data_IF_175803908600
#
_entry.id   IF_175803908600
#
_cell.length_a   1.000
_cell.length_b   1.000
_cell.length_c   1.000
_cell.angle_alpha   90.00
_cell.angle_beta   90.00
_cell.angle_gamma   90.00
#
_symmetry.space_group_name_H-M   'P 1'
#
loop_
_entity.id
_entity.type
_entity.pdbx_description
1 polymer ?
#
# COMPACT_ATOMS: atom_id res chain seq x y z
N UNK A 1 -7.98 -23.89 -2.70
CA UNK A 1 -7.95 -22.45 -2.80
C UNK A 1 -6.95 -21.89 -3.04
N UNK A 2 -6.88 -20.99 -4.13
CA UNK A 2 -6.24 -20.11 -5.20
C UNK A 2 -5.30 -19.43 -4.93
N UNK A 3 -3.81 -19.65 -4.55
CA UNK A 3 -3.02 -19.06 -4.58
C UNK A 3 -2.71 -17.52 -5.04
N UNK A 4 -3.55 -16.68 -4.82
CA UNK A 4 -3.71 -15.24 -5.19
C UNK A 4 -2.02 -14.97 -5.48
N UNK A 5 -1.64 -14.97 -6.74
CA UNK A 5 -0.10 -14.01 -7.19
C UNK A 5 0.36 -12.81 -6.16
N UNK A 6 0.92 -13.02 -5.11
CA UNK A 6 1.16 -12.60 -4.00
C UNK A 6 2.33 -11.72 -4.67
N UNK A 7 1.67 -10.11 -4.63
CA UNK A 7 3.15 -9.40 -4.86
C UNK A 7 4.08 -9.10 -3.69
N UNK A 8 5.27 -9.75 -3.76
CA UNK A 8 5.94 -9.71 -2.16
C UNK A 8 6.16 -8.35 -1.64
N UNK A 9 5.43 -7.99 -1.01
CA UNK A 9 5.13 -6.49 -0.27
C UNK A 9 6.54 -7.03 1.24
N UNK A 10 7.13 -7.85 1.15
CA UNK A 10 7.92 -8.07 2.45
C UNK A 10 8.78 -7.04 2.73
N UNK A 11 8.21 -5.99 3.30
CA UNK A 11 9.33 -4.88 4.09
C UNK A 11 9.49 -5.07 5.35
N UNK A 12 10.70 -5.24 5.96
CA UNK A 12 11.11 -4.76 7.49
C UNK A 12 10.41 -3.91 8.33
N UNK A 13 10.50 -3.58 9.49
CA UNK A 13 9.75 -3.05 10.27
C UNK A 13 10.16 -2.09 10.24
N UNK A 14 11.47 -1.59 10.21
CA UNK A 14 12.06 -0.08 9.93
C UNK A 14 11.87 0.16 9.13
N UNK A 15 11.78 -0.27 7.95
CA UNK A 15 11.33 0.42 6.23
C UNK A 15 9.47 0.91 6.58
N UNK A 16 8.90 0.40 7.48
CA UNK A 16 7.26 0.59 7.44
C UNK A 16 7.35 1.78 8.14
N UNK A 17 8.17 1.82 9.29
CA UNK A 17 8.15 2.93 10.26
C UNK A 17 8.75 4.28 9.58
N UNK A 18 9.37 4.09 8.55
CA UNK A 18 10.15 5.15 7.68
C UNK A 18 8.90 5.86 7.09
N UNK A 19 8.49 4.88 6.13
CA UNK A 19 6.76 4.98 5.53
C UNK A 19 6.01 5.50 7.10
N UNK A 20 5.62 5.32 7.61
CA UNK A 20 4.62 6.04 8.78
C UNK A 20 5.70 7.22 8.47
N UNK A 21 6.19 7.63 8.65
CA UNK A 21 7.19 9.02 9.18
C UNK A 21 6.97 9.65 7.67
N UNK A 22 7.40 9.67 6.56
CA UNK A 22 7.29 9.94 5.45
C UNK A 22 5.87 10.76 5.24
N UNK A 23 4.74 9.68 5.12
CA UNK A 23 3.74 9.88 5.23
C UNK A 23 2.64 10.72 5.98
N UNK A 24 3.13 11.10 7.02
CA UNK A 24 3.21 12.04 8.20
C UNK A 24 3.73 13.51 8.22
N UNK A 25 4.84 13.25 7.32
CA UNK A 25 5.15 14.66 6.93
C UNK A 25 4.75 15.22 5.30
N UNK A 26 4.18 14.03 4.54
CA UNK A 26 3.43 14.72 3.18
C UNK A 26 2.44 15.30 3.08
N UNK A 27 2.40 16.11 2.60
CA UNK A 27 1.83 17.37 2.28
C UNK A 27 0.88 17.30 0.90
N UNK A 28 1.34 16.65 -0.16
CA UNK A 28 0.86 16.01 -0.97
C UNK A 28 -0.05 14.67 -0.92
N UNK A 29 -1.14 15.05 -1.47
CA UNK A 29 -2.76 14.17 -1.29
C UNK A 29 -2.57 12.76 -1.99
N UNK A 30 -1.76 13.03 -3.25
CA UNK A 30 -1.92 11.95 -4.28
C UNK A 30 -0.64 11.12 -3.84
N UNK A 31 0.49 11.16 -3.09
CA UNK A 31 1.99 10.94 -2.43
C UNK A 31 1.71 10.27 -1.53
N UNK A 32 0.66 11.21 -0.09
CA UNK A 32 0.51 10.24 1.19
C UNK A 32 -0.79 9.24 0.48
N UNK A 33 -1.41 9.26 -0.77
CA UNK A 33 -1.85 8.03 -0.66
C UNK A 33 -1.29 6.84 -1.55
N UNK A 34 -0.18 7.30 -1.45
CA UNK A 34 0.60 6.26 -2.33
C UNK A 34 1.78 5.52 -1.23
N UNK A 35 1.70 6.31 -0.12
CA UNK A 35 2.46 5.74 0.97
C UNK A 35 1.47 5.05 1.60
N UNK A 36 0.33 5.08 2.00
CA UNK A 36 -0.77 4.12 2.46
C UNK A 36 -0.73 2.93 2.12
N UNK A 37 -0.97 2.87 0.12
CA UNK A 37 -1.31 1.89 -0.07
C UNK A 37 0.01 0.84 -0.06
N UNK A 38 0.97 1.39 -0.04
CA UNK A 38 2.67 0.53 -0.11
C UNK A 38 2.52 -0.15 1.45
N UNK A 39 2.24 0.92 2.53
CA UNK A 39 1.99 0.47 4.08
C UNK A 39 0.69 -0.68 4.08
N UNK A 40 -0.15 -0.48 3.74
CA UNK A 40 -0.98 -1.38 4.02
C UNK A 40 -0.83 -3.07 3.37
N UNK A 41 -0.31 -2.53 2.27
CA UNK A 41 -0.60 -3.96 1.48
C UNK A 41 1.12 -4.81 2.05
N UNK A 42 2.36 -4.20 2.33
CA UNK A 42 2.92 -4.70 3.38
C UNK A 42 2.64 -5.05 4.59
N UNK A 43 1.66 -4.68 4.90
CA UNK A 43 0.90 -5.42 6.45
C UNK A 43 -0.12 -6.78 5.99
N UNK A 44 -0.36 -7.08 5.05
CA UNK A 44 -1.29 -7.79 4.65
C UNK A 44 -2.44 -7.62 4.12
N UNK A 45 -2.72 -6.68 3.86
CA UNK A 45 -3.99 -6.27 2.80
C UNK A 45 -3.66 -6.28 1.61
N UNK A 46 -5.15 -7.04 1.04
CA UNK A 46 -5.54 -7.16 -0.34
C UNK A 46 -5.72 -5.96 -0.99
N UNK A 47 -5.21 -5.76 -2.20
CA UNK A 47 -5.05 -5.09 -3.45
C UNK A 47 -7.00 -4.19 -3.32
N UNK A 48 -7.96 -4.97 -2.88
CA UNK A 48 -9.24 -4.94 -3.17
C UNK A 48 -9.08 -4.32 -1.97
N UNK A 49 -9.01 -4.14 -0.75
CA UNK A 49 -9.14 -4.01 0.40
C UNK A 49 -8.63 -1.98 0.16
N UNK A 50 -7.28 -1.94 0.06
CA UNK A 50 -6.27 -0.88 -0.38
C UNK A 50 -6.93 -0.03 -1.32
N UNK A 51 -7.74 -0.92 -2.66
CA UNK A 51 -8.71 0.05 -3.84
C UNK A 51 -9.83 0.49 -2.69
N UNK A 52 -10.33 0.27 -1.92
CA UNK A 52 -11.56 0.58 -0.89
C UNK A 52 -11.23 1.04 -0.22
N UNK A 53 -10.13 1.52 0.59
CA UNK A 53 -9.26 2.80 1.62
C UNK A 53 -9.56 3.77 0.06
N UNK A 54 -8.61 4.06 -0.36
CA UNK A 54 -8.18 4.77 -1.77
C UNK A 54 -9.19 5.02 -2.34
N UNK A 55 -10.86 4.66 -2.42
CA UNK A 55 -11.64 4.71 -3.58
C UNK A 55 -10.74 4.65 -4.86
N UNK A 56 -10.12 3.44 -5.34
CA UNK A 56 -9.59 3.55 -6.81
C UNK A 56 -9.58 2.24 -7.35
N UNK A 57 -9.10 2.16 -8.52
CA UNK A 57 -9.35 1.14 -9.57
C UNK A 57 -8.35 -0.54 -8.72
N UNK A 58 -8.99 -1.16 -7.64
CA UNK A 58 -8.02 -2.80 -7.67
C UNK A 58 -6.75 -2.59 -8.81
N UNK A 59 -6.77 -2.88 -9.90
CA UNK A 59 -6.26 -2.93 -11.04
C UNK A 59 -5.14 -1.59 -11.10
N UNK A 60 -5.78 -0.53 -10.59
CA UNK A 60 -4.63 0.31 -10.60
C UNK A 60 -3.57 -0.20 -8.77
N UNK A 61 -4.38 -0.56 -7.91
CA UNK A 61 -3.51 -1.09 -7.43
C UNK A 61 -2.58 -2.13 -7.53
N UNK A 62 -2.83 -3.44 -8.21
CA UNK A 62 -2.12 -4.60 -8.76
C UNK A 62 -1.11 -4.22 -9.82
N UNK A 63 -1.28 -2.92 -10.45
CA UNK A 63 -0.23 -2.85 -11.19
C UNK A 63 0.43 -1.44 -10.73
N UNK A 64 0.67 -0.72 -9.86
CA UNK A 64 1.12 0.48 -9.68
C UNK A 64 1.46 0.60 -8.55
N UNK A 65 1.00 -0.80 -7.26
CA UNK A 65 1.50 -0.74 -6.07
C UNK A 65 2.89 -1.54 -5.34
#
# INVERSE_FOLDING_TARGET
GIMSAMLDYSRSREQLDELRAAHRRTRDKREAGRIKAVVALATGWTAEEVAELLQIDPNTVRNHF
#
